data_IF_727327772613
#
_entry.id   IF_727327772613
#
_cell.length_a   1.000
_cell.length_b   1.000
_cell.length_c   1.000
_cell.angle_alpha   90.00
_cell.angle_beta   90.00
_cell.angle_gamma   90.00
#
_symmetry.space_group_name_H-M   'P 1'
#
loop_
_entity.id
_entity.type
_entity.pdbx_description
1 polymer ?
#
# COMPACT_ATOMS: atom_id res chain seq x y z
N UNK A 1 -28.98 -32.55 50.13
CA UNK A 1 -28.25 -32.46 49.54
C UNK A 1 -28.24 -32.61 47.26
N UNK A 2 -29.50 -32.40 47.05
CA UNK A 2 -30.16 -33.03 46.27
C UNK A 2 -30.28 -31.66 45.45
N UNK A 3 -31.44 -30.93 45.82
CA UNK A 3 -31.38 -29.59 45.05
C UNK A 3 -30.43 -28.54 44.84
N UNK A 4 -28.86 -28.43 45.22
CA UNK A 4 -28.66 -27.51 45.00
C UNK A 4 -27.35 -27.75 44.16
N UNK A 5 -27.20 -29.20 43.72
CA UNK A 5 -26.01 -29.44 42.46
C UNK A 5 -27.19 -29.75 41.82
N UNK A 6 -28.80 -29.82 41.24
CA UNK A 6 -29.40 -29.43 40.54
C UNK A 6 -29.51 -28.01 40.05
N UNK A 7 -29.58 -27.07 40.53
CA UNK A 7 -29.31 -25.63 40.08
C UNK A 7 -28.20 -25.38 39.37
N UNK A 8 -27.01 -26.06 40.20
CA UNK A 8 -25.34 -25.65 39.81
C UNK A 8 -25.75 -26.21 37.93
N UNK A 9 -26.08 -27.35 37.82
CA UNK A 9 -26.45 -28.28 36.86
C UNK A 9 -26.89 -27.53 35.83
N UNK A 10 -27.99 -26.58 36.31
CA UNK A 10 -28.82 -25.80 35.30
C UNK A 10 -28.15 -24.56 34.58
N UNK A 11 -27.25 -24.01 36.06
CA UNK A 11 -26.82 -22.86 35.38
C UNK A 11 -25.99 -22.92 34.37
N UNK A 12 -25.10 -24.02 34.53
CA UNK A 12 -24.47 -24.31 33.33
C UNK A 12 -24.85 -24.76 31.71
N UNK A 13 -26.34 -24.54 31.85
CA UNK A 13 -26.62 -25.10 30.44
C UNK A 13 -27.10 -23.47 29.97
N UNK A 14 -27.40 -22.42 30.49
CA UNK A 14 -27.69 -21.54 29.99
C UNK A 14 -26.47 -20.21 29.30
N UNK A 15 -25.24 -20.50 29.61
CA UNK A 15 -24.36 -20.25 28.81
C UNK A 15 -24.56 -20.45 27.39
N UNK A 16 -25.90 -19.54 27.14
CA UNK A 16 -25.96 -19.63 25.43
C UNK A 16 -24.72 -19.18 24.53
N UNK A 17 -24.60 -19.75 23.43
CA UNK A 17 -23.27 -19.71 22.69
C UNK A 17 -23.95 -18.08 21.74
N UNK A 18 -23.94 -17.08 22.47
CA UNK A 18 -24.07 -15.68 21.56
C UNK A 18 -22.40 -15.43 21.05
N UNK A 19 -22.95 -16.60 19.48
CA UNK A 19 -21.86 -16.00 18.19
C UNK A 19 -21.99 -14.63 18.02
N UNK A 20 -21.82 -13.61 18.74
CA UNK A 20 -21.25 -12.29 18.28
C UNK A 20 -21.01 -12.20 17.03
N UNK A 21 -21.50 -11.70 16.10
CA UNK A 21 -21.97 -11.50 14.61
C UNK A 21 -20.30 -10.17 14.67
N UNK A 22 -19.62 -10.37 13.65
CA UNK A 22 -18.99 -9.08 13.22
C UNK A 22 -20.24 -8.63 12.45
N UNK A 23 -20.12 -7.00 13.44
CA UNK A 23 -20.62 -5.70 12.60
C UNK A 23 -19.85 -5.24 11.87
N UNK A 24 -20.56 -5.10 10.47
CA UNK A 24 -19.50 -4.16 9.40
C UNK A 24 -20.50 -2.74 9.37
N UNK A 25 -19.81 -1.66 10.18
CA UNK A 25 -20.93 -0.96 9.60
C UNK A 25 -20.76 0.16 8.60
N UNK A 26 -21.09 0.66 7.82
CA UNK A 26 -21.16 2.04 6.98
C UNK A 26 -20.30 1.36 5.75
N UNK A 27 -20.47 0.42 5.11
CA UNK A 27 -19.82 -0.59 4.34
C UNK A 27 -21.12 -0.17 2.76
N UNK A 28 -20.79 0.07 2.14
CA UNK A 28 -22.00 -0.04 1.09
C UNK A 28 -21.30 -1.57 -0.41
N UNK A 29 -21.74 -2.36 0.39
CA UNK A 29 -20.98 -3.51 -0.82
C UNK A 29 -21.74 -4.68 -0.65
N UNK A 30 -21.91 -5.13 -1.82
CA UNK A 30 -22.51 -6.29 -2.71
C UNK A 30 -22.68 -7.15 -1.43
N UNK A 31 -24.22 -7.94 -1.55
CA UNK A 31 -24.27 -9.23 0.22
C UNK A 31 -23.16 -10.21 -0.44
N UNK A 32 -22.74 -10.28 -1.46
CA UNK A 32 -21.81 -11.31 -1.64
C UNK A 32 -20.73 -11.23 -3.04
N UNK A 33 -19.32 -11.53 -2.96
CA UNK A 33 -18.48 -11.39 -4.07
C UNK A 33 -17.54 -12.86 -4.14
N UNK A 34 -17.46 -12.87 -5.44
CA UNK A 34 -16.27 -13.74 -5.18
C UNK A 34 -15.52 -13.37 -6.70
N UNK A 35 -14.49 -13.75 -6.67
CA UNK A 35 -13.20 -13.30 -7.82
C UNK A 35 -12.87 -14.93 -8.81
N UNK A 36 -14.14 -15.48 -9.20
CA UNK A 36 -13.56 -16.75 -9.67
C UNK A 36 -12.39 -17.23 -10.58
N UNK A 37 -11.80 -16.05 -11.50
CA UNK A 37 -11.23 -16.26 -12.47
C UNK A 37 -9.55 -16.01 -11.53
N UNK A 38 -9.28 -15.62 -10.49
CA UNK A 38 -8.25 -15.30 -9.66
C UNK A 38 -7.48 -17.07 -9.86
N UNK A 39 -6.55 -17.10 -10.60
CA UNK A 39 -5.47 -18.26 -10.38
C UNK A 39 -5.34 -19.15 -8.91
N UNK A 40 -4.96 -20.39 -9.27
CA UNK A 40 -5.12 -21.03 -7.99
C UNK A 40 -3.70 -22.53 -8.01
N UNK A 41 -2.36 -22.26 -7.53
CA UNK A 41 -1.46 -22.92 -7.48
C UNK A 41 -1.16 -23.82 -6.17
N UNK A 42 -1.92 -25.09 -6.02
CA UNK A 42 -1.51 -26.15 -5.22
C UNK A 42 -0.41 -26.64 -5.09
N UNK A 43 -0.25 -26.45 -3.52
CA UNK A 43 1.24 -26.73 -2.72
C UNK A 43 0.88 -27.69 -1.56
N UNK A 44 2.03 -28.08 -1.18
CA UNK A 44 2.57 -29.16 -0.04
C UNK A 44 3.16 -27.91 0.58
N UNK A 45 3.46 -28.62 2.05
CA UNK A 45 3.51 -28.14 3.33
C UNK A 45 5.44 -27.04 2.92
N UNK A 46 4.68 -26.07 3.73
CA UNK A 46 6.29 -24.81 3.34
C UNK A 46 5.94 -24.08 2.28
N UNK A 47 5.26 -24.23 0.85
CA UNK A 47 5.33 -23.25 -0.07
C UNK A 47 4.67 -22.18 0.20
N UNK A 48 3.60 -21.97 0.84
CA UNK A 48 2.72 -21.10 1.16
C UNK A 48 2.45 -19.65 1.01
N UNK A 49 3.74 -19.49 0.93
CA UNK A 49 4.62 -18.01 0.32
C UNK A 49 4.01 -17.76 -1.08
N UNK A 50 5.26 -18.71 -1.66
CA UNK A 50 5.31 -18.86 -3.00
C UNK A 50 4.25 -18.87 -3.83
N UNK A 51 3.28 -19.97 -3.87
CA UNK A 51 1.95 -20.11 -4.76
C UNK A 51 0.80 -18.88 -4.46
N UNK A 52 1.19 -18.20 -2.87
CA UNK A 52 0.06 -17.43 -2.94
C UNK A 52 0.85 -15.92 -3.46
N UNK A 53 1.96 -15.74 -3.64
CA UNK A 53 2.58 -14.59 -4.47
C UNK A 53 2.34 -14.86 -5.63
N UNK A 54 2.28 -16.38 -6.62
CA UNK A 54 1.99 -16.48 -8.03
C UNK A 54 0.81 -16.01 -8.18
N UNK A 55 -0.53 -16.85 -7.25
CA UNK A 55 -1.76 -15.66 -7.33
C UNK A 55 -1.68 -14.71 -8.05
N UNK A 56 -1.09 -13.84 -7.05
CA UNK A 56 -1.39 -12.03 -7.00
C UNK A 56 -0.34 -11.76 -7.70
N UNK A 57 0.52 -12.45 -8.60
CA UNK A 57 1.39 -11.54 -9.45
C UNK A 57 0.44 -12.09 -11.08
N UNK A 58 -0.35 -13.66 -10.96
CA UNK A 58 -0.51 -13.94 -12.24
C UNK A 58 -1.56 -13.09 -12.78
N UNK A 59 -2.42 -12.81 -11.27
CA UNK A 59 -3.60 -11.80 -11.89
C UNK A 59 -3.93 -10.65 -12.11
N UNK A 60 -2.18 -10.07 -12.34
CA UNK A 60 -2.07 -8.89 -12.73
C UNK A 60 -1.58 -9.06 -14.19
N UNK A 61 -1.31 -9.96 -14.61
CA UNK A 61 -0.82 -10.41 -15.93
C UNK A 61 0.90 -10.31 -15.95
N UNK A 62 1.42 -10.90 -14.55
CA UNK A 62 3.16 -11.33 -14.05
C UNK A 62 3.01 -12.77 -14.21
N UNK A 63 3.26 -13.53 -15.78
CA UNK A 63 3.61 -14.88 -15.51
C UNK A 63 4.40 -15.19 -14.25
N UNK A 64 3.98 -16.28 -13.26
CA UNK A 64 4.65 -16.50 -12.17
C UNK A 64 4.34 -17.91 -12.02
N UNK A 65 5.64 -18.54 -11.94
CA UNK A 65 5.34 -20.11 -11.37
C UNK A 65 6.19 -20.21 -10.02
N UNK A 66 5.37 -20.89 -8.88
CA UNK A 66 5.66 -21.01 -7.75
C UNK A 66 6.99 -21.43 -7.40
N UNK A 67 7.63 -22.70 -8.38
CA UNK A 67 8.84 -23.17 -8.37
C UNK A 67 10.06 -22.35 -8.11
N UNK A 68 9.66 -21.58 -9.30
CA UNK A 68 10.94 -20.31 -9.44
C UNK A 68 11.06 -19.44 -8.18
N UNK A 69 9.70 -18.95 -7.81
CA UNK A 69 9.90 -18.30 -6.53
C UNK A 69 10.12 -18.66 -5.17
N UNK A 70 10.08 -20.03 -5.19
CA UNK A 70 10.71 -20.66 -3.76
C UNK A 70 12.13 -19.97 -3.74
N UNK A 71 12.67 -20.00 -4.58
CA UNK A 71 14.22 -19.19 -4.58
C UNK A 71 14.56 -17.58 -4.05
N UNK A 72 12.93 -17.09 -4.34
CA UNK A 72 12.86 -15.57 -4.11
C UNK A 72 12.19 -15.07 -2.73
N UNK A 73 11.57 -16.30 -1.78
CA UNK A 73 10.81 -15.99 -0.95
C UNK A 73 10.58 -16.99 0.01
N UNK A 74 11.04 -18.04 -0.41
CA UNK A 74 11.53 -19.07 0.87
C UNK A 74 12.73 -19.05 1.70
N UNK A 75 12.97 -19.10 3.30
CA UNK A 75 13.68 -19.36 4.01
C UNK A 75 13.88 -20.80 4.69
N UNK A 76 15.13 -21.57 4.17
CA UNK A 76 14.86 -22.56 4.56
C UNK A 76 15.18 -22.54 6.13
N UNK A 77 15.82 -21.72 7.00
CA UNK A 77 16.46 -21.45 7.92
C UNK A 77 14.78 -21.09 8.66
N UNK A 78 13.75 -20.65 8.16
CA UNK A 78 12.57 -20.68 9.06
C UNK A 78 12.02 -21.39 8.60
N UNK A 79 11.97 -22.20 7.74
CA UNK A 79 11.06 -22.82 7.13
C UNK A 79 9.61 -22.12 6.52
N UNK A 80 9.64 -21.50 5.88
CA UNK A 80 8.60 -20.37 5.28
C UNK A 80 8.91 -18.87 4.71
N UNK A 81 8.42 -18.40 3.94
CA UNK A 81 8.39 -16.93 3.90
C UNK A 81 7.91 -15.93 4.31
N UNK A 82 8.58 -14.94 4.87
CA UNK A 82 8.45 -13.74 5.54
C UNK A 82 7.51 -12.20 4.83
N UNK A 83 6.55 -11.66 5.36
CA UNK A 83 6.23 -10.78 4.67
C UNK A 83 6.63 -9.83 3.94
N UNK A 84 8.43 -9.74 4.26
CA UNK A 84 8.95 -8.75 3.28
C UNK A 84 9.49 -9.52 2.48
N UNK A 85 9.72 -10.39 2.10
CA UNK A 85 10.19 -11.18 1.04
C UNK A 85 8.62 -11.32 0.19
N UNK A 86 8.17 -11.54 0.47
CA UNK A 86 6.75 -11.25 -0.52
C UNK A 86 6.15 -10.40 -0.99
N UNK A 87 6.66 -9.01 -0.18
CA UNK A 87 6.87 -7.48 -0.79
C UNK A 87 7.66 -7.12 -1.76
N UNK A 88 9.05 -8.29 -1.58
CA UNK A 88 9.78 -7.34 -1.96
C UNK A 88 9.92 -7.77 -3.11
N UNK A 89 9.70 -9.13 -3.63
CA UNK A 89 9.10 -10.21 -4.82
C UNK A 89 8.25 -9.33 -5.71
N UNK A 90 7.08 -9.14 -5.37
CA UNK A 90 6.17 -8.32 -5.85
C UNK A 90 6.81 -6.71 -6.44
N UNK A 91 7.36 -6.12 -5.67
CA UNK A 91 7.87 -4.93 -6.12
C UNK A 91 9.19 -5.42 -7.40
N UNK A 92 9.21 -5.88 -6.79
CA UNK A 92 10.70 -6.31 -8.05
C UNK A 92 10.22 -7.01 -9.21
N UNK A 93 8.76 -7.43 -9.70
CA UNK A 93 8.30 -7.83 -10.41
C UNK A 93 7.47 -6.99 -11.17
N UNK A 94 7.68 -5.58 -10.34
CA UNK A 94 6.81 -3.78 -10.97
C UNK A 94 5.67 -3.62 -10.33
N UNK A 95 4.75 -4.38 -9.18
CA UNK A 95 4.01 -4.61 -9.13
C UNK A 95 3.77 -2.83 -7.67
N UNK A 96 3.43 -2.69 -7.88
CA UNK A 96 2.69 -1.84 -6.56
C UNK A 96 2.35 -2.69 -5.48
N UNK A 97 2.68 -2.66 -4.13
CA UNK A 97 2.18 -3.39 -3.03
C UNK A 97 1.42 -2.94 -2.10
N UNK A 98 0.29 -2.64 -1.75
CA UNK A 98 -0.57 -1.37 -1.21
C UNK A 98 -0.76 -2.00 0.51
N UNK A 99 -0.79 -1.98 1.22
CA UNK A 99 -0.97 -2.63 2.70
C UNK A 99 -2.32 -1.92 3.38
N UNK A 100 -3.33 -2.36 3.27
CA UNK A 100 -4.51 -1.88 3.79
C UNK A 100 -4.41 -1.79 5.01
N UNK A 101 -5.75 -0.85 5.91
CA UNK A 101 -5.91 -1.13 7.19
C UNK A 101 -6.44 -2.36 7.63
N UNK A 102 -5.77 -2.57 8.97
CA UNK A 102 -5.87 -3.77 10.15
C UNK A 102 -7.18 -3.83 10.12
N UNK A 103 -8.32 -3.79 9.21
CA UNK A 103 -9.82 -4.29 9.18
C UNK A 103 -10.60 -5.23 8.32
N UNK A 104 -11.26 -5.94 8.54
CA UNK A 104 -12.05 -6.62 7.85
C UNK A 104 -12.70 -6.12 6.68
N UNK A 105 -13.26 -4.90 6.83
CA UNK A 105 -14.08 -4.60 6.01
C UNK A 105 -13.31 -3.90 4.40
N UNK A 106 -11.57 -3.23 4.98
CA UNK A 106 -10.83 -3.30 4.00
C UNK A 106 -10.45 -4.36 3.39
N UNK A 107 -10.57 -5.41 3.54
CA UNK A 107 -10.44 -6.65 3.09
C UNK A 107 -11.44 -7.17 1.66
N UNK A 108 -12.68 -7.03 2.50
CA UNK A 108 -14.13 -7.00 1.77
C UNK A 108 -14.11 -5.79 0.41
N UNK A 109 -13.87 -4.72 1.02
CA UNK A 109 -13.94 -3.58 -0.02
C UNK A 109 -12.87 -4.17 -1.57
N UNK A 110 -11.62 -4.65 -1.08
CA UNK A 110 -11.06 -4.68 -2.20
C UNK A 110 -11.69 -5.93 -3.00
N UNK A 111 -11.60 -6.76 -2.24
CA UNK A 111 -12.61 -8.19 -3.14
C UNK A 111 -13.69 -7.84 -4.17
N UNK A 112 -14.42 -6.63 -3.08
CA UNK A 112 -16.09 -5.77 -3.96
C UNK A 112 -15.56 -5.41 -5.56
N UNK A 113 -14.27 -4.87 -5.12
CA UNK A 113 -13.14 -3.98 -6.02
C UNK A 113 -12.98 -5.07 -7.28
N UNK A 114 -12.87 -5.94 -7.07
CA UNK A 114 -12.48 -7.21 -8.05
C UNK A 114 -10.55 -7.35 -7.88
N UNK A 115 -10.09 -6.62 -6.28
CA UNK A 115 -9.03 -6.89 -5.79
C UNK A 115 -8.69 -8.03 -4.77
N UNK A 116 -8.08 -9.22 -5.59
CA UNK A 116 -7.72 -10.51 -4.34
C UNK A 116 -6.72 -9.67 -3.43
N UNK A 117 -6.86 -9.88 -1.70
CA UNK A 117 -6.41 -9.79 -0.97
C UNK A 117 -5.40 -10.59 -0.06
N UNK A 118 -3.57 -10.21 -0.41
CA UNK A 118 -2.90 -11.21 -0.06
C UNK A 118 -2.75 -10.90 1.81
N UNK A 119 -2.77 -12.32 2.64
CA UNK A 119 -3.01 -12.11 3.89
C UNK A 119 -2.51 -12.75 4.58
N UNK A 120 -1.97 -12.85 5.73
CA UNK A 120 -0.83 -13.79 6.74
C UNK A 120 -1.78 -13.91 7.70
N UNK A 121 -1.84 -15.57 8.32
CA UNK A 121 -2.68 -15.85 9.08
C UNK A 121 -1.72 -16.83 9.63
N UNK A 122 -2.05 -17.39 11.29
CA UNK A 122 -1.62 -18.23 12.18
C UNK A 122 -2.56 -19.80 12.41
N UNK A 123 -2.65 -20.47 11.93
CA UNK A 123 -3.43 -21.45 12.07
C UNK A 123 -3.32 -22.23 13.60
N UNK A 124 -2.32 -22.16 14.01
CA UNK A 124 -2.03 -23.28 15.15
C UNK A 124 -2.05 -21.65 16.55
N UNK A 125 -1.50 -22.67 17.58
CA UNK A 125 -1.56 -21.67 18.61
C UNK A 125 0.02 -20.66 18.61
N UNK A 126 -0.27 -19.64 19.76
CA UNK A 126 0.65 -18.65 19.66
C UNK A 126 2.04 -19.23 20.41
N UNK A 127 2.19 -19.92 21.32
CA UNK A 127 2.99 -20.81 21.77
C UNK A 127 3.80 -22.17 20.26
N UNK A 128 3.20 -22.10 19.60
CA UNK A 128 3.89 -22.63 18.19
C UNK A 128 3.31 -22.51 16.83
N UNK A 129 3.04 -21.56 16.61
CA UNK A 129 2.75 -20.48 15.66
C UNK A 129 2.92 -21.44 14.08
N UNK A 130 1.90 -21.23 13.16
CA UNK A 130 1.61 -21.78 12.16
C UNK A 130 1.55 -20.96 11.21
N UNK A 131 2.06 -20.31 10.70
CA UNK A 131 2.29 -19.44 9.62
C UNK A 131 1.60 -19.52 8.29
N UNK A 132 0.76 -19.06 7.70
CA UNK A 132 0.27 -19.42 6.70
C UNK A 132 -0.43 -18.32 5.70
N UNK A 133 0.05 -17.95 4.56
CA UNK A 133 -0.40 -16.91 3.47
C UNK A 133 -1.61 -17.72 2.75
N UNK A 134 -2.32 -17.01 2.48
CA UNK A 134 -3.90 -17.23 1.91
C UNK A 134 -4.08 -15.86 0.75
N UNK A 135 -4.68 -16.50 0.12
CA UNK A 135 -5.52 -14.89 -0.84
C UNK A 135 -6.89 -14.99 -0.53
N UNK A 136 -7.22 -14.15 -0.13
CA UNK A 136 -8.83 -13.83 -0.08
C UNK A 136 -9.33 -13.40 -1.17
N UNK A 137 -10.14 -14.02 -1.89
CA UNK A 137 -11.04 -14.06 -3.57
C UNK A 137 -12.43 -13.62 -3.33
N UNK A 138 -12.89 -13.75 -1.89
CA UNK A 138 -14.57 -13.61 -2.10
C UNK A 138 -15.11 -13.47 -0.72
N UNK A 139 -16.46 -13.41 -0.39
CA UNK A 139 -16.97 -13.38 0.75
C UNK A 139 -19.08 -13.37 0.35
N UNK A 140 -19.22 -13.88 1.66
CA UNK A 140 -20.84 -13.59 1.86
C UNK A 140 -20.80 -12.77 2.82
N UNK A 141 -22.17 -11.38 2.97
CA UNK A 141 -21.80 -11.08 4.17
C UNK A 141 -23.38 -11.80 5.66
N UNK A 142 -24.26 -12.49 4.61
CA UNK A 142 -25.12 -13.09 4.86
C UNK A 142 -25.42 -14.24 5.91
N UNK A 143 -24.09 -15.36 5.28
CA UNK A 143 -23.80 -16.25 6.00
C UNK A 143 -22.12 -15.95 6.64
N UNK A 144 -21.45 -14.71 7.00
CA UNK A 144 -20.33 -14.20 6.99
C UNK A 144 -19.20 -15.26 6.92
N UNK A 145 -19.25 -15.16 5.61
CA UNK A 145 -17.96 -16.39 5.22
C UNK A 145 -17.35 -15.52 4.22
N UNK A 146 -15.85 -16.10 4.71
CA UNK A 146 -15.07 -15.64 3.31
C UNK A 146 -14.30 -16.80 2.43
N UNK A 147 -13.83 -16.85 1.49
CA UNK A 147 -13.63 -17.75 -0.04
C UNK A 147 -12.27 -17.32 -0.07
N UNK A 148 -11.28 -18.21 0.22
CA UNK A 148 -9.59 -18.29 -0.13
C UNK A 148 -8.89 -19.32 -0.75
N UNK A 149 -8.07 -18.79 -1.77
CA UNK A 149 -6.86 -19.62 -2.68
C UNK A 149 -5.90 -19.95 -1.17
N UNK A 150 -6.07 -21.14 -1.16
CA UNK A 150 -5.29 -21.54 0.51
C UNK A 150 -5.23 -23.49 0.56
N UNK A 151 -3.67 -23.26 0.31
CA UNK A 151 -3.06 -25.01 0.60
C UNK A 151 -3.17 -25.93 -0.89
N UNK A 152 -3.54 -26.57 -0.38
CA UNK A 152 -4.23 -27.56 -2.08
C UNK A 152 -5.43 -27.60 -2.00
N UNK A 153 -6.00 -26.35 -1.04
CA UNK A 153 -8.02 -26.17 -1.79
C UNK A 153 -7.84 -25.02 -1.99
N UNK A 154 -8.17 -24.98 -3.13
CA UNK A 154 -9.00 -23.48 -4.28
C UNK A 154 -9.57 -22.63 -3.83
N UNK A 155 -10.66 -23.19 -3.32
CA UNK A 155 -12.16 -23.00 -2.66
C UNK A 155 -12.25 -23.04 -1.19
N UNK A 156 -11.39 -23.05 -0.41
CA UNK A 156 -11.20 -23.15 1.17
C UNK A 156 -12.43 -21.63 2.08
N UNK A 157 -13.53 -22.23 2.23
CA UNK A 157 -14.48 -21.46 2.75
C UNK A 157 -14.36 -21.08 4.47
N UNK A 158 -13.93 -20.18 5.15
CA UNK A 158 -13.61 -19.51 6.67
C UNK A 158 -14.90 -18.73 6.91
N UNK A 159 -15.55 -19.13 8.19
CA UNK A 159 -16.21 -17.73 9.06
C UNK A 159 -15.23 -16.68 9.06
N UNK A 160 -15.63 -15.40 8.94
CA UNK A 160 -15.43 -14.06 9.53
C UNK A 160 -14.69 -14.25 10.63
N UNK A 161 -15.04 -15.00 11.75
CA UNK A 161 -14.91 -15.48 13.31
C UNK A 161 -13.29 -15.97 12.86
N UNK A 162 -13.65 -17.58 12.69
CA UNK A 162 -12.28 -17.90 12.60
C UNK A 162 -11.12 -17.84 11.90
N UNK A 163 -11.44 -16.43 10.71
CA UNK A 163 -10.48 -15.81 9.78
C UNK A 163 -10.11 -15.04 10.79
N UNK A 164 -10.61 -13.65 11.45
CA UNK A 164 -10.64 -12.97 12.40
C UNK A 164 -9.63 -13.38 13.51
N UNK A 165 -9.67 -14.32 13.80
CA UNK A 165 -9.17 -15.20 15.06
C UNK A 165 -7.23 -15.93 14.59
N UNK A 166 -7.63 -15.81 13.55
CA UNK A 166 -6.56 -16.27 12.97
C UNK A 166 -5.33 -15.29 12.00
N UNK A 167 -5.95 -14.42 11.47
CA UNK A 167 -5.25 -13.11 11.17
C UNK A 167 -5.05 -12.11 11.71
N UNK A 168 -5.84 -12.30 13.08
CA UNK A 168 -5.50 -11.24 14.45
C UNK A 168 -4.29 -11.47 15.01
N UNK A 169 -3.72 -12.43 15.07
CA UNK A 169 -2.22 -12.84 15.44
C UNK A 169 -1.16 -12.81 14.36
N UNK A 170 -1.44 -12.55 13.37
CA UNK A 170 -0.78 -11.76 12.27
C UNK A 170 -0.63 -10.62 12.31
N UNK A 171 -1.07 -9.81 12.98
CA UNK A 171 -1.22 -7.99 12.94
C UNK A 171 -2.36 -7.62 12.30
N UNK A 172 -3.37 -8.63 11.60
CA UNK A 172 -4.11 -8.40 10.32
C UNK A 172 -3.11 -7.59 9.52
N UNK A 173 -2.03 -8.40 8.97
CA UNK A 173 -1.34 -7.93 7.75
C UNK A 173 -2.48 -8.31 6.54
N UNK A 174 -2.05 -7.39 5.90
CA UNK A 174 -3.16 -7.98 4.45
C UNK A 174 -2.27 -6.25 3.35
N UNK A 175 -2.61 -7.06 2.06
CA UNK A 175 -2.00 -6.43 1.17
C UNK A 175 -2.21 -6.56 -0.38
N UNK A 176 -2.67 -5.48 -1.04
CA UNK A 176 -3.16 -5.76 -2.78
C UNK A 176 -1.97 -5.54 -3.58
N UNK A 177 -1.52 -6.34 -4.38
CA UNK A 177 -0.95 -5.93 -5.90
C UNK A 177 -1.29 -5.63 -6.90
N UNK A 178 -0.45 -4.44 -7.06
CA UNK A 178 -1.08 -3.33 -8.16
C UNK A 178 -1.00 -3.25 -9.29
N UNK A 179 -1.21 -2.78 -10.28
CA UNK A 179 -0.76 -2.23 -11.37
C UNK A 179 -0.42 -1.12 -10.89
N UNK A 180 0.54 -0.11 -11.70
CA UNK A 180 0.94 1.31 -10.97
C UNK A 180 0.13 2.00 -11.17
N UNK A 181 -0.75 2.38 -12.31
CA UNK A 181 -1.63 3.06 -12.68
C UNK A 181 -2.83 3.23 -12.16
N UNK A 182 -3.42 1.52 -11.37
CA UNK A 182 -4.75 1.43 -10.89
C UNK A 182 -4.94 1.43 -9.57
N UNK A 183 -5.59 2.35 -8.86
CA UNK A 183 -5.50 2.80 -7.49
C UNK A 183 -6.50 1.54 -6.95
N UNK A 184 -6.39 0.99 -5.81
CA UNK A 184 -7.08 0.70 -4.69
C UNK A 184 -8.56 0.82 -4.56
N UNK A 185 -9.01 0.55 -3.98
CA UNK A 185 -10.63 1.43 -3.68
C UNK A 185 -10.60 1.36 -2.62
N UNK A 186 -10.02 1.29 -1.41
CA UNK A 186 -9.35 2.17 -0.24
C UNK A 186 -8.14 2.97 -0.07
N UNK A 187 -8.10 3.40 -1.02
CA UNK A 187 -6.92 4.45 -1.85
C UNK A 187 -6.75 5.36 -0.66
N UNK A 188 -5.69 5.88 -0.09
CA UNK A 188 -5.06 7.02 0.98
C UNK A 188 -3.67 7.30 0.24
N UNK A 189 -3.99 8.55 0.07
CA UNK A 189 -2.92 9.10 -0.63
C UNK A 189 -1.22 9.14 0.12
N UNK A 190 -1.38 9.46 1.39
CA UNK A 190 0.15 9.22 1.60
C UNK A 190 0.74 7.50 1.75
N UNK A 191 -0.31 6.31 1.86
CA UNK A 191 -0.14 5.03 1.69
C UNK A 191 0.28 5.08 0.10
N UNK A 192 -0.19 5.26 -0.43
CA UNK A 192 -0.15 5.10 -2.15
C UNK A 192 1.58 6.05 -2.66
N UNK A 193 1.20 7.18 -2.10
CA UNK A 193 2.72 7.89 -2.24
C UNK A 193 3.90 6.86 -1.94
N UNK A 194 3.81 6.56 -0.56
CA UNK A 194 4.51 5.32 -0.05
C UNK A 194 5.08 4.20 -0.54
N UNK A 195 3.66 3.86 -1.04
CA UNK A 195 3.87 2.71 -2.01
C UNK A 195 4.77 3.22 -3.07
N UNK A 196 4.54 4.35 -4.32
CA UNK A 196 5.17 4.33 -4.97
C UNK A 196 6.84 4.72 -4.97
N UNK A 197 7.13 5.01 -3.53
CA UNK A 197 8.51 5.49 -3.04
C UNK A 197 8.80 4.39 -3.01
N UNK A 198 8.64 3.43 -1.80
CA UNK A 198 9.23 2.15 -2.08
C UNK A 198 9.42 1.24 -3.11
N UNK A 199 8.73 1.28 -4.21
CA UNK A 199 8.60 0.62 -5.83
C UNK A 199 10.01 1.46 -6.41
N UNK A 200 10.25 3.03 -6.37
CA UNK A 200 11.30 4.05 -7.25
C UNK A 200 12.70 3.24 -6.16
N UNK A 201 12.44 2.83 -5.31
CA UNK A 201 13.76 2.53 -4.19
C UNK A 201 14.08 1.32 -4.57
N UNK A 202 13.42 0.15 -5.41
CA UNK A 202 13.78 -1.05 -5.62
C UNK A 202 14.23 -0.69 -7.20
N UNK A 203 14.57 0.27 -7.53
CA UNK A 203 15.28 0.46 -8.76
C UNK A 203 13.53 0.53 -10.22
N UNK A 204 12.44 0.19 -9.73
CA UNK A 204 11.27 0.03 -10.60
C UNK A 204 11.24 1.76 -10.31
N UNK A 205 11.73 2.12 -11.42
CA UNK A 205 11.87 4.11 -11.50
C UNK A 205 10.30 4.53 -12.48
N UNK A 206 9.91 3.47 -13.48
CA UNK A 206 9.26 3.57 -14.51
C UNK A 206 8.06 3.56 -13.66
N UNK A 207 7.86 2.18 -13.63
CA UNK A 207 6.74 1.90 -12.95
C UNK A 207 6.18 3.08 -11.14
N UNK A 208 7.26 3.51 -10.39
CA UNK A 208 6.31 4.07 -9.55
C UNK A 208 6.13 5.70 -10.29
N UNK A 209 7.02 5.95 -11.59
CA UNK A 209 6.77 7.28 -11.90
C UNK A 209 4.61 7.56 -12.32
N UNK A 210 4.85 6.52 -12.60
CA UNK A 210 3.05 6.12 -13.11
C UNK A 210 2.49 5.84 -12.13
N UNK A 211 2.77 5.37 -11.18
CA UNK A 211 1.79 5.60 -9.52
C UNK A 211 1.75 7.35 -9.02
N UNK A 212 3.29 7.52 -9.27
CA UNK A 212 3.00 9.23 -9.19
C UNK A 212 1.95 10.01 -9.98
N UNK A 213 2.06 9.54 -10.95
CA UNK A 213 1.04 10.25 -11.94
C UNK A 213 -0.29 10.00 -11.47
N UNK A 214 -0.51 8.22 -11.39
CA UNK A 214 -1.99 8.06 -11.11
C UNK A 214 -2.47 8.78 -10.09
N UNK A 215 -1.66 9.34 -8.82
CA UNK A 215 -1.97 9.88 -7.44
C UNK A 215 -2.37 11.39 -8.13
N UNK A 216 -1.48 11.82 -8.81
CA UNK A 216 -1.59 13.29 -9.22
C UNK A 216 -2.86 13.28 -9.73
N UNK A 217 -3.46 12.52 -10.47
CA UNK A 217 -4.70 12.51 -11.38
C UNK A 217 -5.74 12.50 -10.25
N UNK A 218 -5.98 11.46 -9.17
CA UNK A 218 -6.67 11.06 -7.92
C UNK A 218 -7.01 12.03 -6.96
N UNK A 219 -5.95 12.96 -6.58
CA UNK A 219 -6.25 13.90 -5.78
C UNK A 219 -5.45 15.45 -5.44
N UNK A 220 -4.82 15.60 -6.73
CA UNK A 220 -4.44 16.73 -7.19
C UNK A 220 -4.11 17.40 -6.09
N UNK A 221 -3.30 16.95 -5.75
CA UNK A 221 -3.13 17.47 -4.48
C UNK A 221 -1.47 18.39 -4.40
N UNK A 222 -1.11 18.75 -3.75
CA UNK A 222 0.17 19.89 -3.66
C UNK A 222 1.40 18.69 -3.35
N UNK A 223 0.78 17.47 -2.54
CA UNK A 223 1.37 16.24 -1.84
C UNK A 223 2.38 15.66 -3.32
N UNK A 224 1.73 14.89 -4.04
CA UNK A 224 1.14 14.24 -5.01
C UNK A 224 1.99 14.77 -6.32
N UNK A 225 1.83 16.03 -6.44
CA UNK A 225 2.46 16.99 -7.41
C UNK A 225 4.32 16.91 -7.01
N UNK A 226 4.24 17.65 -5.45
CA UNK A 226 5.98 17.52 -5.20
C UNK A 226 6.29 16.11 -5.17
N UNK A 227 5.77 14.58 -4.69
CA UNK A 227 6.23 13.53 -4.94
C UNK A 227 6.59 13.17 -6.62
N UNK A 228 5.93 13.64 -7.40
CA UNK A 228 5.93 13.19 -9.16
C UNK A 228 7.05 14.48 -9.19
N UNK A 229 7.42 15.71 -8.69
CA UNK A 229 8.28 16.14 -9.43
C UNK A 229 9.70 16.02 -8.81
N UNK A 230 10.09 15.03 -7.46
CA UNK A 230 11.09 14.69 -7.10
C UNK A 230 11.40 13.41 -7.79
N UNK A 231 10.64 12.69 -8.13
CA UNK A 231 10.95 11.47 -9.16
C UNK A 231 11.60 11.85 -9.88
N UNK A 232 10.80 12.94 -11.37
CA UNK A 232 11.19 13.74 -12.43
C UNK A 232 12.80 14.26 -12.19
N UNK A 233 12.75 14.92 -10.87
CA UNK A 233 14.02 15.54 -10.76
C UNK A 233 15.62 14.19 -10.35
N UNK A 234 14.89 13.48 -9.86
CA UNK A 234 16.01 11.95 -9.68
C UNK A 234 16.27 11.59 -11.06
N UNK A 235 15.22 11.88 -12.00
CA UNK A 235 15.38 10.82 -13.64
C UNK A 235 16.14 12.15 -14.52
N UNK A 236 16.30 12.99 -13.88
CA UNK A 236 17.40 14.34 -14.30
C UNK A 236 15.96 15.06 -15.32
N UNK A 237 15.10 15.23 -15.34
CA UNK A 237 14.17 15.96 -15.69
C UNK A 237 13.89 17.33 -15.50
N UNK A 238 14.53 18.11 -15.53
CA UNK A 238 14.44 19.02 -14.67
C UNK A 238 13.43 20.35 -14.94
N UNK A 239 13.36 20.45 -16.47
CA UNK A 239 12.40 20.87 -16.94
C UNK A 239 10.96 20.63 -16.23
N UNK A 240 10.72 19.18 -15.90
CA UNK A 240 9.26 18.56 -16.02
C UNK A 240 8.99 18.83 -14.25
N UNK A 241 10.44 18.72 -13.65
CA UNK A 241 10.15 18.87 -12.33
C UNK A 241 9.99 20.47 -11.82
N UNK A 242 10.51 21.47 -12.48
CA UNK A 242 9.71 22.52 -12.07
C UNK A 242 8.25 22.51 -12.15
N UNK A 243 8.33 22.47 -13.54
CA UNK A 243 6.50 22.29 -13.68
C UNK A 243 5.51 21.71 -12.74
N UNK A 244 6.06 20.59 -12.11
CA UNK A 244 5.12 19.57 -11.16
C UNK A 244 5.37 20.67 -10.13
N UNK A 245 6.78 20.96 -9.65
CA UNK A 245 6.89 21.85 -8.25
C UNK A 245 6.02 23.21 -8.32
N UNK A 246 5.79 24.40 -9.62
CA UNK A 246 5.04 25.07 -9.94
C UNK A 246 3.74 24.67 -9.63
N UNK A 247 3.59 23.56 -9.80
CA UNK A 247 1.65 23.28 -10.23
C UNK A 247 1.31 23.09 -8.16
N UNK A 248 2.32 22.69 -7.93
CA UNK A 248 2.20 22.13 -6.06
C UNK A 248 1.94 23.07 -5.30
N UNK A 249 2.65 24.00 -5.44
CA UNK A 249 3.21 25.50 -4.95
C UNK A 249 1.45 26.45 -5.38
N UNK A 250 1.26 25.82 -6.44
CA UNK A 250 -0.30 26.73 -6.54
C UNK A 250 -1.15 26.04 -6.07
N UNK A 251 -1.34 24.82 -5.87
CA UNK A 251 -2.35 23.74 -5.03
C UNK A 251 -2.58 24.44 -3.97
N UNK A 252 -1.39 24.34 -3.27
CA UNK A 252 -0.96 25.27 -1.66
C UNK A 252 0.07 26.07 -1.42
N UNK A 253 0.10 27.05 -1.74
CA UNK A 253 0.80 28.42 -1.48
C UNK A 253 1.70 28.34 -0.43
N UNK A 254 0.81 27.42 0.98
CA UNK A 254 1.49 27.09 2.04
C UNK A 254 2.54 25.86 2.15
N UNK A 255 2.83 25.12 0.95
CA UNK A 255 3.39 24.07 1.00
C UNK A 255 5.12 24.93 0.89
N UNK A 256 5.93 24.78 2.17
CA UNK A 256 7.69 25.25 1.80
C UNK A 256 8.15 24.52 1.95
N UNK A 257 7.73 23.56 1.18
CA UNK A 257 9.06 22.02 1.35
C UNK A 257 8.91 22.29 -0.44
N UNK A 258 7.76 22.33 -0.85
CA UNK A 258 7.68 22.44 -2.58
C UNK A 258 8.48 23.82 -2.83
N UNK A 259 8.04 24.93 -2.24
CA UNK A 259 9.06 26.20 -2.68
C UNK A 259 10.55 25.79 -2.40
N UNK A 260 10.84 25.19 -1.41
CA UNK A 260 12.54 24.56 -1.12
C UNK A 260 13.00 24.50 -2.24
N UNK A 261 12.09 22.72 -2.79
CA UNK A 261 12.84 22.01 -3.97
C UNK A 261 12.33 22.99 -5.24
N UNK A 262 11.77 24.07 -5.23
CA UNK A 262 11.27 24.80 -6.77
C UNK A 262 12.77 25.63 -6.22
N UNK A 263 13.15 26.04 -5.16
CA UNK A 263 14.09 27.08 -5.36
C UNK A 263 15.69 26.54 -5.69
N UNK A 264 15.80 24.98 -5.99
CA UNK A 264 16.78 24.45 -5.79
C UNK A 264 16.80 24.01 -7.73
N UNK A 265 15.53 23.41 -8.06
CA UNK A 265 15.53 23.30 -9.24
C UNK A 265 15.82 24.12 -9.90
N UNK A 266 15.16 25.40 -10.28
CA UNK A 266 15.91 26.90 -10.61
C UNK A 266 17.18 27.41 -10.22
N UNK A 267 17.64 26.83 -9.09
CA UNK A 267 18.92 27.42 -9.32
C UNK A 267 20.00 26.11 -10.31
N UNK A 268 19.34 24.85 -10.40
CA UNK A 268 20.44 24.13 -11.38
C UNK A 268 19.85 24.38 -12.82
N UNK A 269 18.94 24.90 -12.87
CA UNK A 269 18.60 25.82 -14.37
C UNK A 269 19.35 26.99 -14.85
N UNK A 270 20.01 27.62 -13.95
CA UNK A 270 20.51 28.82 -14.09
C UNK A 270 19.63 30.09 -14.04
N UNK A 271 18.37 29.72 -13.09
CA UNK A 271 17.06 30.68 -13.19
C UNK A 271 17.21 31.35 -11.69
N UNK A 272 18.85 31.90 -11.15
CA UNK A 272 19.03 32.39 -10.09
C UNK A 272 18.40 33.70 -9.49
N UNK A 273 17.47 34.15 -10.01
CA UNK A 273 16.46 35.42 -9.48
C UNK A 273 15.01 34.84 -8.75
N UNK A 274 14.63 33.67 -9.66
CA UNK A 274 13.43 33.24 -9.50
C UNK A 274 14.20 32.04 -8.36
N UNK A 275 14.86 31.17 -8.21
CA UNK A 275 15.35 30.21 -7.01
C UNK A 275 15.34 31.20 -5.79
N UNK A 276 16.04 32.53 -5.58
CA UNK A 276 16.08 32.98 -4.53
C UNK A 276 14.92 33.19 -3.73
N UNK A 277 13.54 33.83 -5.00
CA UNK A 277 12.40 34.28 -4.74
C UNK A 277 11.67 33.25 -3.70
N UNK A 278 11.74 32.10 -4.51
CA UNK A 278 11.55 30.48 -3.95
C UNK A 278 11.92 30.62 -3.04
N UNK A 279 13.28 30.25 -2.16
CA UNK A 279 13.94 30.13 -1.74
C UNK A 279 13.61 30.97 0.06
N UNK A 280 13.53 32.22 -0.53
CA UNK A 280 13.16 33.38 0.58
C UNK A 280 11.71 33.27 1.24
N UNK A 281 10.88 32.17 -0.24
CA UNK A 281 9.44 32.21 0.34
C UNK A 281 9.33 31.07 1.18
N UNK A 282 10.31 29.82 1.29
CA UNK A 282 10.29 28.49 1.65
C UNK A 282 10.60 28.86 3.23
N UNK A 283 11.55 29.62 3.39
CA UNK A 283 12.35 30.42 5.01
C UNK A 283 11.12 31.00 5.51
N UNK A 284 10.36 31.52 4.79
CA UNK A 284 9.72 32.22 5.42
C UNK A 284 8.37 31.71 5.99
N UNK A 285 7.80 30.66 4.80
CA UNK A 285 7.03 29.92 5.62
C UNK A 285 6.81 28.80 6.56
N UNK A 286 8.16 28.03 6.80
CA UNK A 286 8.94 27.57 7.87
C UNK A 286 10.12 27.96 8.15
N UNK A 287 10.37 29.01 9.26
CA UNK A 287 11.40 29.64 9.99
C UNK A 287 12.94 29.26 10.18
N UNK A 288 11.97 27.89 11.32
CA UNK A 288 12.66 26.86 12.35
C UNK A 288 13.20 25.64 11.41
N UNK A 289 12.79 25.60 10.05
CA UNK A 289 13.28 24.28 9.60
C UNK A 289 14.79 24.35 8.63
N UNK A 290 15.61 23.86 9.51
CA UNK A 290 16.74 24.24 9.07
C UNK A 290 17.48 23.45 7.44
N UNK A 291 16.89 22.51 7.16
CA UNK A 291 16.91 22.13 5.92
C UNK A 291 16.85 23.31 4.69
N UNK A 292 16.13 24.22 4.95
CA UNK A 292 15.95 25.84 3.92
C UNK A 292 17.53 26.62 4.07
N UNK A 293 18.19 26.30 4.94
CA UNK A 293 19.25 26.87 4.87
C UNK A 293 20.40 26.28 3.83
N UNK A 294 20.25 25.16 3.57
CA UNK A 294 20.94 24.16 2.66
C UNK A 294 21.41 25.30 1.61
N UNK A 295 22.79 25.57 1.17
CA UNK A 295 22.93 26.66 -0.44
C UNK A 295 22.69 26.43 -1.39
N UNK A 296 22.00 26.98 -2.09
CA UNK A 296 21.75 26.75 -3.64
C UNK A 296 22.80 26.04 -4.68
N UNK A 297 22.41 25.25 -5.26
CA UNK A 297 23.27 24.59 -6.31
C UNK A 297 23.97 25.61 -7.17
N UNK A 298 25.60 25.43 -7.43
CA UNK A 298 26.13 26.75 -8.12
C UNK A 298 26.27 26.56 -9.21
N UNK A 299 25.94 27.64 -9.90
CA UNK A 299 25.65 27.42 -11.52
C UNK A 299 26.28 26.77 -12.63
N UNK A 300 26.48 25.90 -13.47
CA UNK A 300 26.91 25.31 -14.45
C UNK A 300 26.79 26.20 -15.91
N UNK A 301 25.74 26.60 -16.00
CA UNK A 301 25.23 27.28 -17.34
C UNK A 301 24.39 28.47 -16.97
N UNK A 302 24.28 29.74 -17.46
CA UNK A 302 23.24 30.38 -17.57
C UNK A 302 22.25 30.70 -18.58
N UNK A 303 21.43 30.09 -18.38
CA UNK A 303 19.98 30.09 -19.49
C UNK A 303 18.84 30.80 -19.34
N UNK A 304 19.07 32.18 -19.45
CA UNK A 304 18.32 33.68 -18.76
C UNK A 304 16.90 33.59 -19.88
N UNK A 305 16.81 32.78 -20.85
CA UNK A 305 16.11 32.59 -22.26
C UNK A 305 14.45 32.05 -21.41
N UNK A 306 14.42 30.83 -20.71
CA UNK A 306 13.64 30.53 -20.45
C UNK A 306 13.32 30.40 -19.01
N UNK A 307 13.73 31.43 -17.94
CA UNK A 307 13.40 31.48 -16.53
C UNK A 307 11.81 32.34 -16.93
N UNK A 308 11.18 31.79 -15.85
CA UNK A 308 9.69 32.36 -15.17
C UNK A 308 10.28 32.31 -13.88
N UNK A 309 9.73 33.96 -13.65
CA UNK A 309 9.77 34.18 -12.17
C UNK A 309 8.54 32.86 -11.32
N UNK A 310 8.95 33.12 -10.05
CA UNK A 310 8.51 32.34 -8.90
C UNK A 310 7.10 33.15 -9.01
N UNK A 311 6.01 32.44 -8.73
CA UNK A 311 5.34 32.73 -8.10
C UNK A 311 4.64 33.71 -7.04
N UNK A 312 3.67 34.27 -6.78
CA UNK A 312 4.01 35.70 -5.55
C UNK A 312 3.83 34.14 -4.47
N UNK A 313 4.68 34.36 -3.10
CA UNK A 313 4.48 33.38 -2.38
C UNK A 313 3.50 34.11 -1.02
N UNK A 314 2.59 32.66 -1.04
CA UNK A 314 1.75 32.54 0.08
C UNK A 314 1.82 33.12 1.38
N UNK A 315 0.87 34.01 1.77
CA UNK A 315 0.60 34.42 3.05
C UNK A 315 0.59 33.04 4.06
N UNK A 316 1.02 33.11 6.03
CA UNK A 316 1.08 31.99 6.66
C UNK A 316 -0.22 32.12 7.42
#
# INVERSE_FOLDING_TARGET
MSRLLLVLLLAGLVGGCASSRISLDDADLPSAAELTEVPFYPQEAYQCGPAALATMLAQRGVPADPDVLVDQVYIPGRRGSLQVEMVAAARAAGLLVYPLRSRLEDVLTEVAAGNPVLVLQNLAFDRWPQWHFAVVVGYDLVEQRLVLRSGTTERWIASFRDFERTWSKAERWAVVTLNPDQLPATARETVWLRSASDLEEVGQVRPARVAYEAAVARWKSSLGLFALANSQYAAGQREMAERSLRNSIATDPGFAIGWFNLSHVLAERGCHVGAQQARSCAKRLAPDDPRFDAPLPAVTRESAASCQPAPPCGAR
#
